data_IF_565940802277
#
_entry.id   IF_565940802277
#
_cell.length_a   1.000
_cell.length_b   1.000
_cell.length_c   1.000
_cell.angle_alpha   90.00
_cell.angle_beta   90.00
_cell.angle_gamma   90.00
#
_symmetry.space_group_name_H-M   'P 1'
#
loop_
_entity.id
_entity.type
_entity.pdbx_description
1 polymer ?
#
# COMPACT_ATOMS: atom_id res chain seq x y z
N UNK A 1 15.48 -7.89 0.22
CA UNK A 1 16.06 -8.89 1.19
C UNK A 1 16.96 -8.09 2.14
N UNK A 2 15.84 -8.32 3.66
CA UNK A 2 16.83 -8.37 4.57
C UNK A 2 18.72 -8.36 4.78
N UNK A 3 19.09 -7.49 4.90
CA UNK A 3 20.25 -8.13 4.82
C UNK A 3 20.57 -8.52 6.23
N UNK A 4 20.83 -10.06 6.08
CA UNK A 4 21.04 -10.77 7.14
C UNK A 4 22.15 -10.48 7.95
N UNK A 5 22.84 -9.55 7.53
CA UNK A 5 23.65 -8.52 8.94
C UNK A 5 23.06 -7.94 9.82
N UNK A 6 21.91 -6.89 9.56
CA UNK A 6 21.15 -6.26 10.29
C UNK A 6 19.89 -7.17 11.09
N UNK A 7 19.85 -7.57 11.78
CA UNK A 7 19.18 -8.09 13.04
C UNK A 7 18.04 -7.40 13.27
N UNK A 8 18.27 -6.13 13.26
CA UNK A 8 17.14 -5.02 13.57
C UNK A 8 16.35 -4.04 12.87
N UNK A 9 16.38 -5.16 11.65
CA UNK A 9 15.60 -4.43 10.37
C UNK A 9 14.76 -5.28 10.19
N UNK A 10 13.51 -4.74 9.97
CA UNK A 10 12.40 -5.65 9.95
C UNK A 10 11.98 -6.29 8.52
N UNK A 11 11.49 -7.42 8.92
CA UNK A 11 11.46 -8.72 7.71
C UNK A 11 10.44 -8.05 6.69
N UNK A 12 10.65 -7.63 5.51
CA UNK A 12 9.23 -7.21 4.99
C UNK A 12 9.85 -7.92 3.25
N UNK A 13 8.64 -7.65 2.68
CA UNK A 13 8.94 -8.13 1.33
C UNK A 13 8.21 -6.86 0.43
N UNK A 14 8.61 -6.47 -1.20
CA UNK A 14 7.75 -5.52 -1.41
C UNK A 14 8.24 -5.19 -2.93
N UNK A 15 7.09 -5.19 -3.91
CA UNK A 15 7.17 -5.06 -5.01
C UNK A 15 7.75 -3.32 -6.04
N UNK A 16 8.60 -3.62 -7.03
CA UNK A 16 8.56 -2.63 -7.81
C UNK A 16 8.62 -2.48 -9.02
N UNK A 17 7.35 -2.02 -9.64
CA UNK A 17 7.39 -2.36 -11.28
C UNK A 17 7.57 -1.46 -12.53
N UNK A 18 7.87 -0.09 -11.56
CA UNK A 18 8.33 0.99 -12.96
C UNK A 18 9.78 0.60 -12.94
N UNK A 19 9.93 0.66 -14.77
CA UNK A 19 9.43 1.31 -15.78
C UNK A 19 8.77 -0.15 -16.31
N UNK A 20 9.18 -1.23 -16.34
CA UNK A 20 8.79 -2.41 -17.08
C UNK A 20 9.24 -3.12 -16.24
N UNK A 21 9.13 -3.81 -14.93
CA UNK A 21 10.04 -4.69 -14.06
C UNK A 21 8.76 -6.13 -13.71
N UNK A 22 7.72 -6.02 -13.49
CA UNK A 22 6.52 -6.84 -13.05
C UNK A 22 6.82 -8.33 -13.79
N UNK A 23 7.24 -8.23 -15.22
CA UNK A 23 7.11 -9.44 -15.28
C UNK A 23 8.73 -10.05 -14.99
N UNK A 24 8.98 -9.47 -14.40
CA UNK A 24 10.04 -10.58 -13.78
C UNK A 24 9.35 -11.27 -12.21
N UNK A 25 8.38 -11.25 -11.67
CA UNK A 25 7.49 -12.00 -10.28
C UNK A 25 6.33 -12.62 -10.88
N UNK A 26 5.64 -11.84 -12.02
CA UNK A 26 4.20 -12.75 -12.73
C UNK A 26 4.33 -12.63 -13.93
N UNK A 27 3.74 -13.35 -15.15
CA UNK A 27 3.47 -13.46 -16.36
C UNK A 27 2.31 -12.40 -17.13
N UNK A 28 3.17 -11.24 -17.51
CA UNK A 28 2.73 -10.03 -18.27
C UNK A 28 3.35 -9.36 -19.57
N UNK A 29 2.74 -9.27 -20.17
CA UNK A 29 3.18 -8.18 -21.15
C UNK A 29 3.26 -6.54 -20.35
N UNK A 30 4.63 -6.26 -20.26
CA UNK A 30 4.70 -5.69 -19.34
C UNK A 30 4.73 -4.59 -20.26
N UNK A 31 4.04 -3.70 -20.69
CA UNK A 31 3.91 -1.85 -21.70
C UNK A 31 2.48 -1.62 -20.71
N UNK A 32 2.49 0.04 -20.08
CA UNK A 32 1.45 0.28 -19.57
C UNK A 32 -0.10 0.62 -20.48
N UNK A 33 0.26 -0.06 -21.65
CA UNK A 33 -1.55 0.23 -22.25
C UNK A 33 -1.93 -1.15 -21.63
N UNK A 34 -1.37 -2.47 -21.97
CA UNK A 34 -1.46 -3.59 -21.34
C UNK A 34 -2.42 -3.86 -20.32
N UNK A 35 -3.50 -2.91 -20.03
CA UNK A 35 -4.23 -3.05 -18.85
C UNK A 35 -4.61 -4.42 -18.51
N UNK A 36 -5.01 -4.46 -17.24
CA UNK A 36 -5.58 -5.72 -16.81
C UNK A 36 -6.21 -5.62 -15.43
N UNK A 37 -7.32 -6.33 -14.87
CA UNK A 37 -7.27 -6.74 -13.57
C UNK A 37 -7.22 -7.66 -12.90
N UNK A 38 -7.05 -7.75 -11.70
CA UNK A 38 -5.77 -8.56 -10.54
C UNK A 38 -6.31 -9.22 -9.88
N UNK A 39 -5.82 -10.87 -9.45
CA UNK A 39 -6.48 -11.26 -8.20
C UNK A 39 -5.44 -11.52 -7.70
N UNK A 40 -5.21 -12.03 -6.47
CA UNK A 40 -3.51 -12.25 -5.74
C UNK A 40 -4.03 -12.54 -4.15
N UNK A 41 -3.55 -14.60 -4.01
CA UNK A 41 -3.67 -14.81 -3.14
C UNK A 41 -2.26 -14.66 -2.47
N UNK A 42 -2.22 -14.14 -1.11
CA UNK A 42 -0.74 -13.98 -0.37
C UNK A 42 -1.04 -14.70 1.37
N UNK A 43 -0.28 -16.37 1.08
CA UNK A 43 -0.46 -16.89 2.05
C UNK A 43 0.75 -16.83 2.66
N UNK A 44 0.77 -16.02 3.99
CA UNK A 44 2.05 -15.72 5.16
C UNK A 44 1.84 -16.62 6.84
N UNK A 45 3.01 -16.31 7.26
CA UNK A 45 2.67 -16.30 8.51
C UNK A 45 1.99 -15.46 9.45
N UNK A 46 0.83 -15.86 10.28
CA UNK A 46 -0.24 -14.52 10.66
C UNK A 46 0.09 -13.69 11.02
N UNK A 47 1.92 -13.28 11.46
CA UNK A 47 2.13 -12.11 12.07
C UNK A 47 2.25 -11.13 11.37
N UNK A 48 2.65 -11.40 9.91
CA UNK A 48 2.46 -10.58 8.52
C UNK A 48 1.25 -9.98 8.53
N UNK A 49 1.31 -8.38 8.26
CA UNK A 49 0.15 -8.05 7.33
C UNK A 49 0.35 -8.11 5.67
N UNK A 50 -0.30 -8.16 4.95
CA UNK A 50 -0.32 -8.33 3.44
C UNK A 50 -0.94 -6.93 2.74
N UNK A 51 -0.51 -6.22 1.75
CA UNK A 51 -1.06 -5.01 1.07
C UNK A 51 -1.14 -5.41 -0.41
N UNK A 52 -2.04 -5.37 -1.06
CA UNK A 52 -1.98 -5.20 -2.82
C UNK A 52 -3.03 -4.56 -3.01
N UNK A 53 -2.96 -3.95 -4.67
CA UNK A 53 -4.09 -3.19 -4.96
C UNK A 53 -5.13 -3.77 -4.57
N UNK A 54 -6.80 -3.38 -5.16
CA UNK A 54 -8.12 -3.24 -4.43
C UNK A 54 -8.42 -3.84 -3.73
N UNK A 55 -9.56 -4.64 -3.21
CA UNK A 55 -9.70 -4.99 -2.17
C UNK A 55 -9.41 -6.04 -1.65
N UNK A 56 -9.49 -6.69 -0.06
CA UNK A 56 -9.56 -7.29 0.45
C UNK A 56 -10.90 -8.22 0.81
N UNK A 57 -10.68 -9.12 -0.04
CA UNK A 57 -11.95 -9.63 -0.38
C UNK A 57 -12.28 -11.00 1.04
N UNK A 58 -11.34 -11.56 1.49
CA UNK A 58 -10.81 -12.42 2.52
C UNK A 58 -9.87 -12.45 3.35
N UNK A 59 -9.95 -12.66 4.40
CA UNK A 59 -8.17 -13.47 5.05
C UNK A 59 -8.96 -14.51 6.11
N UNK A 60 -7.91 -15.53 5.55
CA UNK A 60 -8.47 -17.03 6.67
C UNK A 60 -7.56 -17.88 6.81
N UNK A 61 -7.48 -18.20 8.00
CA UNK A 61 -6.17 -19.20 8.96
C UNK A 61 -6.20 -20.54 7.96
N UNK A 62 -5.35 -21.27 7.51
CA UNK A 62 -5.32 -22.43 7.11
C UNK A 62 -4.63 -23.61 8.47
N UNK A 63 -4.87 -24.37 7.91
CA UNK A 63 -4.68 -26.32 8.51
C UNK A 63 -2.98 -26.03 9.03
N UNK A 64 -2.36 -25.54 8.44
CA UNK A 64 -1.16 -24.96 8.19
C UNK A 64 -0.64 -24.00 9.81
N UNK A 65 -1.46 -23.39 10.06
CA UNK A 65 -1.41 -22.17 11.22
C UNK A 65 -1.02 -20.39 10.11
N UNK A 66 -0.77 -20.79 8.51
CA UNK A 66 -0.79 -19.72 7.78
C UNK A 66 -1.68 -18.72 7.64
N UNK A 67 -1.98 -17.74 6.95
CA UNK A 67 -3.22 -16.58 6.93
C UNK A 67 -2.80 -16.81 5.03
N UNK A 68 -4.11 -16.72 4.57
CA UNK A 68 -4.13 -16.29 3.28
C UNK A 68 -5.29 -15.29 3.08
N UNK A 69 -4.73 -14.09 2.38
CA UNK A 69 -5.31 -12.98 1.82
C UNK A 69 -5.44 -12.56 0.58
N UNK A 70 -6.53 -12.79 0.30
CA UNK A 70 -7.58 -12.57 -1.46
C UNK A 70 -7.43 -10.55 -1.56
N UNK A 71 -6.83 -10.66 -2.28
CA UNK A 71 -6.98 -9.22 -2.46
C UNK A 71 -7.48 -9.01 -4.93
N UNK A 72 -8.64 -8.41 -4.65
CA UNK A 72 -8.97 -8.15 -5.46
C UNK A 72 -9.46 -7.04 -6.20
N UNK A 73 -8.51 -6.43 -7.64
CA UNK A 73 -8.71 -5.29 -8.29
C UNK A 73 -9.69 -5.49 -9.31
N UNK A 74 -10.78 -5.36 -9.32
CA UNK A 74 -11.79 -5.54 -11.03
C UNK A 74 -11.90 -4.17 -11.87
N UNK A 75 -11.34 -3.20 -11.80
CA UNK A 75 -11.36 -2.03 -12.50
C UNK A 75 -9.58 -2.83 -13.45
N UNK A 76 -9.38 -2.34 -15.02
CA UNK A 76 -8.21 -2.39 -15.66
C UNK A 76 -7.10 -1.51 -15.04
N UNK A 77 -6.08 -1.93 -14.76
CA UNK A 77 -5.00 -1.06 -14.66
C UNK A 77 -3.54 -1.50 -14.90
N UNK A 78 -2.58 -0.62 -15.14
CA UNK A 78 -1.44 -1.10 -16.14
C UNK A 78 -0.59 -1.75 -15.14
N UNK A 79 -0.02 -2.63 -15.54
CA UNK A 79 1.04 -3.77 -15.56
C UNK A 79 1.96 -3.24 -14.03
N UNK A 80 2.57 -2.43 -14.54
CA UNK A 80 3.67 -1.18 -13.76
C UNK A 80 2.96 -1.08 -12.26
N UNK A 81 1.56 -0.80 -12.42
CA UNK A 81 0.98 -0.41 -10.86
C UNK A 81 0.79 -1.58 -10.27
N UNK A 82 0.92 -2.65 -10.33
CA UNK A 82 0.67 -3.60 -9.86
C UNK A 82 1.68 -4.50 -8.74
N UNK A 83 1.29 -4.07 -7.38
CA UNK A 83 1.99 -4.18 -6.10
C UNK A 83 1.79 -5.52 -5.24
N UNK A 84 2.98 -5.79 -4.47
CA UNK A 84 2.66 -6.19 -2.98
C UNK A 84 3.48 -6.07 -1.77
N UNK A 85 2.71 -5.71 -0.56
CA UNK A 85 3.57 -5.61 0.84
C UNK A 85 3.78 -6.17 1.68
N UNK A 86 4.52 -6.95 2.04
CA UNK A 86 4.27 -8.19 3.11
C UNK A 86 5.42 -7.57 4.41
N UNK A 87 5.00 -7.30 6.19
CA UNK A 87 5.48 -7.21 6.72
C UNK A 87 4.92 -7.04 7.77
N UNK A 88 5.50 -6.90 8.90
CA UNK A 88 5.01 -6.71 10.53
C UNK A 88 4.25 -5.00 10.87
N UNK A 89 3.40 -4.69 9.91
CA UNK A 89 2.66 -3.53 10.05
C UNK A 89 1.52 -3.14 10.95
N UNK A 90 1.70 -2.06 11.42
CA UNK A 90 0.18 -1.29 12.61
C UNK A 90 -0.21 -1.27 11.09
N UNK A 91 -1.52 -1.11 11.27
CA UNK A 91 -2.45 -0.64 10.08
C UNK A 91 -3.47 0.59 11.11
N UNK A 92 -3.17 1.95 10.85
CA UNK A 92 -3.96 3.29 11.45
C UNK A 92 -5.22 3.17 10.00
N UNK A 93 -5.98 3.24 10.83
CA UNK A 93 -7.48 3.06 10.04
C UNK A 93 -7.77 4.74 9.92
N UNK A 94 -8.28 4.99 8.93
CA UNK A 94 -9.03 6.02 8.45
C UNK A 94 -10.17 6.34 7.31
N UNK A 95 -10.78 6.85 6.49
CA UNK A 95 -11.49 7.18 5.56
C UNK A 95 -11.94 8.15 5.17
N UNK A 96 -12.40 8.60 3.97
CA UNK A 96 -12.63 9.50 2.91
C UNK A 96 -14.05 9.57 2.36
N UNK A 97 -14.89 10.36 2.71
CA UNK A 97 -16.40 10.57 2.58
C UNK A 97 -16.35 11.02 1.48
N UNK A 98 -16.99 9.99 0.36
CA UNK A 98 -17.12 10.70 -1.27
C UNK A 98 -18.33 11.67 -0.97
N UNK A 99 -18.78 12.18 -2.45
CA UNK A 99 -19.79 13.42 -2.80
C UNK A 99 -21.55 12.93 -3.01
N UNK A 100 -21.24 10.86 -2.91
CA UNK A 100 -22.30 10.38 -2.54
C UNK A 100 -23.14 9.95 -0.66
N UNK A 101 -22.02 10.50 0.04
CA UNK A 101 -22.06 10.31 1.46
C UNK A 101 -21.39 8.50 1.45
N UNK A 102 -20.75 8.23 0.42
CA UNK A 102 -20.19 6.59 0.75
C UNK A 102 -18.79 6.80 1.58
N UNK A 103 -18.42 5.82 2.54
CA UNK A 103 -16.92 6.46 3.17
C UNK A 103 -15.76 5.35 2.38
N UNK A 104 -14.94 5.60 1.83
CA UNK A 104 -13.81 4.72 1.15
C UNK A 104 -13.01 5.05 2.45
N UNK A 105 -12.35 3.38 2.34
CA UNK A 105 -11.23 3.08 3.08
C UNK A 105 -9.78 4.28 2.68
N UNK A 106 -8.99 4.34 3.99
CA UNK A 106 -7.77 4.79 3.49
C UNK A 106 -7.16 4.38 4.95
N UNK A 107 -6.34 3.86 4.23
CA UNK A 107 -5.27 3.30 5.51
C UNK A 107 -4.12 3.06 5.51
N UNK A 108 -3.35 3.20 7.01
CA UNK A 108 -1.82 3.78 6.77
C UNK A 108 -0.98 2.42 7.23
N UNK A 109 0.08 2.04 6.49
CA UNK A 109 0.76 0.84 7.02
C UNK A 109 1.87 1.19 7.52
N UNK A 110 2.51 0.89 8.66
CA UNK A 110 3.74 1.45 9.28
C UNK A 110 4.24 0.27 10.08
N UNK A 111 5.32 0.87 10.10
CA UNK A 111 6.29 -0.06 11.25
C UNK A 111 5.25 0.19 12.58
N UNK A 112 4.85 -0.78 13.36
CA UNK A 112 4.72 -0.40 15.02
C UNK A 112 5.48 0.34 15.88
N UNK A 113 6.41 0.89 15.34
CA UNK A 113 6.81 1.67 16.19
C UNK A 113 6.74 3.41 15.38
N UNK A 114 5.98 3.68 14.84
CA UNK A 114 5.66 4.68 14.08
C UNK A 114 3.92 4.77 13.89
N UNK A 115 3.07 3.80 14.76
CA UNK A 115 1.47 3.49 14.76
C UNK A 115 1.14 5.15 15.27
N UNK A 116 1.65 5.71 16.34
CA UNK A 116 1.14 6.77 17.35
C UNK A 116 1.41 7.74 16.37
N UNK A 117 2.07 7.74 15.02
CA UNK A 117 2.67 8.97 14.32
C UNK A 117 2.07 9.10 12.82
N UNK A 118 1.12 7.68 12.41
CA UNK A 118 0.64 7.43 11.06
C UNK A 118 -0.57 8.75 11.10
N UNK A 119 -1.26 9.15 11.84
CA UNK A 119 -2.14 9.98 11.20
C UNK A 119 -1.24 11.84 11.38
N UNK A 120 -0.07 11.69 11.72
CA UNK A 120 0.57 12.75 11.57
C UNK A 120 1.38 12.89 10.31
N UNK A 121 1.59 11.80 9.71
CA UNK A 121 2.54 12.04 8.58
C UNK A 121 1.05 11.82 7.64
N UNK A 122 0.31 10.98 7.71
CA UNK A 122 -0.92 10.65 6.42
C UNK A 122 -1.92 11.40 6.62
N UNK A 123 -2.54 11.75 7.87
CA UNK A 123 -4.09 12.09 8.03
C UNK A 123 -4.70 13.64 7.22
N UNK A 124 -3.25 14.13 6.43
CA UNK A 124 -4.05 15.17 5.22
C UNK A 124 -5.17 14.14 3.84
N UNK A 125 -4.37 12.65 3.50
CA UNK A 125 -4.79 11.97 2.88
C UNK A 125 -6.32 12.37 2.20
N UNK A 126 -7.14 12.19 3.47
CA UNK A 126 -8.59 12.18 2.70
C UNK A 126 -8.94 13.72 2.63
N UNK A 127 -8.34 15.37 2.91
CA UNK A 127 -8.50 16.20 2.43
C UNK A 127 -7.80 16.51 1.03
N UNK A 128 -6.56 15.79 1.38
CA UNK A 128 -5.99 15.76 -0.90
C UNK A 128 -6.87 15.00 -1.42
N UNK A 129 -7.26 14.23 -1.23
CA UNK A 129 -8.46 13.24 -2.00
C UNK A 129 -9.91 14.08 -2.59
N UNK A 130 -10.41 14.68 -1.89
CA UNK A 130 -11.76 16.28 -1.75
C UNK A 130 -11.03 16.75 -2.81
N UNK A 131 -9.70 17.75 -2.33
CA UNK A 131 -9.25 18.79 -2.83
C UNK A 131 -8.57 18.35 -4.62
N UNK A 132 -7.85 17.31 -4.52
CA UNK A 132 -8.16 16.88 -6.27
C UNK A 132 -9.15 16.44 -6.83
N UNK A 133 -10.23 16.21 -6.19
CA UNK A 133 -11.55 15.36 -6.85
C UNK A 133 -11.98 16.68 -7.39
N UNK A 134 -11.90 17.61 -6.41
CA UNK A 134 -12.71 18.61 -6.98
C UNK A 134 -11.96 19.38 -7.77
N UNK A 135 -10.42 19.40 -7.91
CA UNK A 135 -9.52 20.41 -8.84
C UNK A 135 -9.89 19.84 -10.35
N UNK A 136 -9.94 18.31 -10.43
CA UNK A 136 -9.87 17.65 -12.03
C UNK A 136 -11.33 17.38 -12.30
N UNK A 137 -12.25 17.89 -11.51
CA UNK A 137 -13.82 17.37 -11.66
C UNK A 137 -14.38 16.49 -11.52
N UNK A 138 -13.47 15.38 -11.17
CA UNK A 138 -13.27 13.91 -11.31
C UNK A 138 -13.08 13.14 -9.50
N UNK A 139 -14.46 12.81 -9.57
CA UNK A 139 -14.26 11.75 -8.19
C UNK A 139 -13.20 10.73 -7.96
N UNK A 140 -12.05 10.74 -6.83
CA UNK A 140 -11.32 9.90 -7.46
C UNK A 140 -11.69 8.58 -6.97
N UNK A 141 -11.50 7.62 -8.18
CA UNK A 141 -12.19 6.77 -9.10
C UNK A 141 -12.10 5.15 -8.26
N UNK A 142 -11.00 4.97 -7.30
CA UNK A 142 -10.84 3.45 -6.86
C UNK A 142 -11.62 3.43 -5.32
N UNK A 143 -11.68 2.07 -5.13
CA UNK A 143 -12.62 1.85 -4.44
C UNK A 143 -11.52 1.87 -2.69
N UNK A 144 -10.25 2.17 -2.80
CA UNK A 144 -9.57 2.39 -1.85
C UNK A 144 -8.45 2.85 -1.89
N UNK A 145 -7.52 4.02 -0.84
CA UNK A 145 -6.56 4.81 -0.63
C UNK A 145 -5.76 4.29 0.25
N UNK A 146 -5.27 2.99 0.10
CA UNK A 146 -3.65 2.83 1.39
C UNK A 146 -2.54 3.20 1.18
N UNK A 147 -1.82 3.65 2.15
CA UNK A 147 -0.20 4.19 1.88
C UNK A 147 0.79 3.23 2.61
N UNK A 148 1.63 2.19 2.49
CA UNK A 148 2.47 2.18 3.09
C UNK A 148 4.12 2.44 3.02
N UNK A 149 4.92 2.06 4.58
CA UNK A 149 6.19 2.69 4.97
C UNK A 149 7.24 1.31 4.34
N UNK A 150 7.97 0.83 3.77
CA UNK A 150 8.96 -0.11 3.68
C UNK A 150 10.15 0.60 3.59
N UNK A 151 10.75 -0.49 4.15
CA UNK A 151 12.69 -0.22 4.58
C UNK A 151 13.37 -0.09 3.13
N UNK A 152 14.03 0.69 2.70
CA UNK A 152 15.20 0.39 1.78
C UNK A 152 14.46 0.24 0.45
N UNK A 153 13.30 1.12 0.41
CA UNK A 153 12.62 1.50 -1.08
C UNK A 153 13.79 2.27 -1.74
N UNK A 154 14.13 1.80 -3.22
CA UNK A 154 14.66 2.36 -4.27
C UNK A 154 14.31 3.83 -4.74
N UNK A 155 13.32 4.19 -4.42
CA UNK A 155 12.91 5.68 -4.98
C UNK A 155 11.86 6.45 -3.48
N UNK A 156 11.46 7.62 -3.89
CA UNK A 156 10.73 8.15 -2.63
C UNK A 156 9.55 7.51 -2.24
N UNK A 157 8.50 7.11 -3.35
CA UNK A 157 7.39 6.70 -3.90
C UNK A 157 7.06 6.08 -4.98
N UNK A 158 5.97 5.07 -4.77
CA UNK A 158 5.54 4.64 -6.11
C UNK A 158 3.74 4.79 -6.35
N UNK A 159 3.50 5.33 -6.89
CA UNK A 159 1.49 5.35 -7.06
C UNK A 159 1.26 4.23 -7.25
N UNK A 160 1.52 3.13 -7.00
CA UNK A 160 0.93 1.64 -7.06
C UNK A 160 -0.91 1.77 -6.80
N UNK A 161 -1.73 1.40 -7.68
CA UNK A 161 -3.42 2.08 -7.90
C UNK A 161 -3.94 1.04 -6.29
N UNK A 162 -4.35 1.98 -5.64
CA UNK A 162 -4.83 1.93 -4.75
C UNK A 162 -4.38 1.53 -3.22
N UNK A 163 -2.99 1.02 -3.69
CA UNK A 163 -1.82 1.10 -2.63
C UNK A 163 -0.79 1.50 -2.76
N UNK A 164 -0.05 2.97 -2.64
CA UNK A 164 0.69 3.62 -2.60
C UNK A 164 2.14 3.26 -2.16
N UNK A 165 3.30 3.11 -2.10
CA UNK A 165 3.86 2.41 -1.82
C UNK A 165 5.31 3.62 -1.43
N UNK A 166 5.92 3.88 -0.37
CA UNK A 166 6.93 5.06 0.28
C UNK A 166 7.96 4.84 1.14
N UNK A 167 9.12 5.56 0.69
CA UNK A 167 10.50 4.56 1.79
C UNK A 167 9.91 4.98 3.30
N UNK A 168 11.61 4.59 3.87
CA UNK A 168 11.76 4.97 5.12
C UNK A 168 11.39 6.14 5.96
N UNK A 169 12.35 7.23 4.98
CA UNK A 169 12.71 8.30 5.53
C UNK A 169 10.91 8.94 5.63
N UNK A 170 10.12 8.70 5.79
CA UNK A 170 8.56 9.22 6.61
C UNK A 170 8.26 8.34 7.17
N UNK A 171 9.34 7.53 7.91
CA UNK A 171 9.18 6.96 9.44
C UNK A 171 9.89 8.46 10.74
N UNK A 172 8.45 9.25 10.84
CA UNK A 172 9.05 10.21 11.33
C UNK A 172 8.29 10.39 12.86
N UNK A 173 8.43 10.96 13.90
CA UNK A 173 7.93 11.27 14.74
C UNK A 173 7.65 12.47 14.84
N UNK A 174 6.20 12.88 15.69
CA UNK A 174 5.40 14.17 15.28
C UNK A 174 6.68 15.44 15.35
N UNK A 175 7.45 15.13 16.41
CA UNK A 175 8.20 16.30 16.78
C UNK A 175 9.58 16.22 14.88
N UNK A 176 10.09 15.45 14.68
CA UNK A 176 11.01 15.21 13.28
C UNK A 176 9.95 16.33 12.10
N UNK A 177 8.28 15.86 12.22
CA UNK A 177 8.08 16.46 11.14
C UNK A 177 7.72 18.22 11.44
N UNK A 178 7.81 18.21 12.64
CA UNK A 178 7.90 20.00 13.33
C UNK A 178 8.96 19.97 12.78
N UNK A 179 9.80 19.68 12.97
CA UNK A 179 11.87 20.39 13.27
C UNK A 179 12.25 20.22 11.64
N UNK A 180 11.60 19.58 11.10
CA UNK A 180 11.95 19.33 9.11
C UNK A 180 11.42 19.76 8.38
N UNK A 181 10.04 20.76 8.71
CA UNK A 181 9.02 21.57 7.59
C UNK A 181 9.63 22.79 7.49
#
# INVERSE_FOLDING_TARGET
>A
NADKKDKNKPQQIWTQGETEANSVWFPTIDNPVEKSTQEMYITVENRFKTLSNGELIFSSINEDGKRTDYWKMDKPHSPYLFMMAIGEFAIVKDSWEKSNGELMEVNYYVEPAYEEHAKAIFGKTPKMLSHFSDLLGVEYPWVKYDQVVVQDYVSGAMENTTATIHGDFLHQTKREIIDGG
#
